data_IF_014779935213
#
_entry.id   IF_014779935213
#
_cell.length_a   1.000
_cell.length_b   1.000
_cell.length_c   1.000
_cell.angle_alpha   90.00
_cell.angle_beta   90.00
_cell.angle_gamma   90.00
#
_symmetry.space_group_name_H-M   'P 1'
#
loop_
_entity.id
_entity.type
_entity.pdbx_description
1 polymer ?
#
# COMPACT_ATOMS: atom_id res chain seq x y z
N UNK A 1 -0.78 17.18 20.28
CA UNK A 1 -0.06 16.36 19.40
C UNK A 1 1.35 16.82 19.72
N UNK A 2 2.71 15.64 19.48
CA UNK A 2 3.58 16.32 19.82
C UNK A 2 4.33 16.97 18.20
N UNK A 3 5.22 17.37 17.66
CA UNK A 3 5.57 17.77 16.83
C UNK A 3 6.31 17.33 15.90
N UNK A 4 7.05 17.23 15.32
CA UNK A 4 7.90 16.68 14.41
C UNK A 4 9.41 17.20 15.61
N UNK A 5 9.72 17.41 16.19
CA UNK A 5 10.68 17.68 16.98
C UNK A 5 11.03 16.91 18.09
N UNK A 6 10.06 16.68 18.25
CA UNK A 6 9.91 15.92 19.58
C UNK A 6 10.28 14.11 18.84
N UNK A 7 9.09 13.88 17.71
CA UNK A 7 9.88 12.45 16.99
C UNK A 7 11.08 12.22 16.59
N UNK A 8 11.82 13.44 16.08
CA UNK A 8 12.83 13.09 15.53
C UNK A 8 13.66 13.21 16.83
N UNK A 9 13.82 13.92 18.01
CA UNK A 9 14.38 13.52 19.05
C UNK A 9 14.55 12.06 20.11
N UNK A 10 13.32 11.67 20.01
CA UNK A 10 12.52 10.68 19.93
C UNK A 10 13.62 9.58 19.49
N UNK A 11 13.44 9.63 17.91
CA UNK A 11 14.12 8.56 17.74
C UNK A 11 16.00 8.99 17.63
N UNK A 12 16.11 9.66 17.54
CA UNK A 12 17.84 9.85 17.58
C UNK A 12 18.35 9.29 19.02
N UNK A 13 17.28 9.10 19.94
CA UNK A 13 17.82 9.09 21.34
C UNK A 13 17.55 7.49 21.63
N UNK A 14 16.62 6.70 20.69
CA UNK A 14 16.57 5.39 20.65
C UNK A 14 17.74 4.52 19.84
N UNK A 15 18.34 5.10 18.75
CA UNK A 15 19.25 4.66 17.62
C UNK A 15 20.43 5.25 17.88
N UNK A 16 20.90 6.16 18.69
CA UNK A 16 21.89 6.38 18.84
C UNK A 16 22.64 7.65 17.90
N UNK A 17 22.22 7.75 16.72
CA UNK A 17 22.78 9.01 15.80
C UNK A 17 21.36 8.80 14.28
N UNK A 18 22.25 10.12 14.26
CA UNK A 18 20.88 10.41 12.81
C UNK A 18 21.57 9.29 11.48
N UNK A 19 22.42 9.03 11.41
CA UNK A 19 22.94 7.83 10.56
C UNK A 19 22.61 6.45 10.49
N UNK A 20 22.20 6.13 11.96
CA UNK A 20 21.61 4.59 12.42
C UNK A 20 20.24 4.76 12.21
N UNK A 21 19.92 5.85 12.63
CA UNK A 21 18.03 6.13 11.99
C UNK A 21 18.00 5.97 10.51
N UNK A 22 18.66 7.05 9.70
CA UNK A 22 18.64 6.85 8.23
C UNK A 22 18.51 5.76 8.27
N UNK A 23 19.73 4.56 8.23
CA UNK A 23 19.77 3.41 7.89
C UNK A 23 19.05 2.54 7.71
N UNK A 24 18.13 2.89 8.85
CA UNK A 24 16.02 2.04 8.69
C UNK A 24 15.30 2.89 8.10
N UNK A 25 15.49 3.74 7.80
CA UNK A 25 13.98 4.79 7.35
C UNK A 25 14.02 4.10 5.84
N UNK A 26 12.85 3.54 5.25
CA UNK A 26 12.07 3.59 4.09
C UNK A 26 12.15 5.32 2.96
N UNK A 27 12.73 4.50 2.14
CA UNK A 27 13.11 5.63 0.52
C UNK A 27 11.55 5.29 -0.21
N UNK A 28 10.71 6.34 -0.52
CA UNK A 28 9.80 6.13 -1.68
C UNK A 28 10.25 6.27 -3.40
N UNK A 29 9.76 5.41 -3.71
CA UNK A 29 10.33 5.35 -5.30
C UNK A 29 10.01 7.14 -5.82
N UNK A 30 11.03 7.81 -6.91
CA UNK A 30 10.82 8.87 -7.80
C UNK A 30 9.59 8.30 -8.33
N UNK A 31 8.63 9.54 -8.77
CA UNK A 31 7.53 9.79 -9.79
C UNK A 31 7.92 8.99 -11.10
N UNK A 32 8.91 9.51 -11.43
CA UNK A 32 9.40 8.96 -12.54
C UNK A 32 9.51 6.89 -12.74
N UNK A 33 10.05 6.53 -11.57
CA UNK A 33 9.65 5.12 -11.80
C UNK A 33 8.42 4.31 -11.72
N UNK A 34 7.19 5.24 -10.42
CA UNK A 34 5.95 4.91 -10.82
C UNK A 34 5.65 5.01 -11.99
N UNK A 35 5.83 6.00 -12.88
CA UNK A 35 5.38 6.06 -14.25
C UNK A 35 5.70 5.41 -15.08
N UNK A 36 7.05 4.51 -15.06
CA UNK A 36 7.33 3.43 -15.77
C UNK A 36 7.29 2.06 -15.42
N UNK A 37 6.50 2.15 -14.63
CA UNK A 37 6.10 0.52 -13.75
C UNK A 37 4.64 0.16 -15.24
N UNK A 38 5.24 -1.18 -15.67
CA UNK A 38 4.07 -1.10 -17.02
C UNK A 38 2.88 -1.78 -15.65
N UNK A 39 1.53 -1.88 -16.70
CA UNK A 39 0.02 -2.13 -15.85
C UNK A 39 0.19 -3.23 -15.27
N UNK A 40 1.19 -4.77 -16.37
CA UNK A 40 1.14 -5.77 -15.39
C UNK A 40 1.41 -5.79 -14.42
N UNK A 41 2.75 -4.87 -13.86
CA UNK A 41 3.28 -5.33 -12.53
C UNK A 41 2.46 -4.54 -11.45
N UNK A 42 1.88 -3.89 -12.05
CA UNK A 42 0.89 -3.19 -10.85
C UNK A 42 -0.10 -4.05 -10.65
N UNK A 43 -0.83 -4.91 -11.83
CA UNK A 43 -1.54 -5.81 -11.04
C UNK A 43 -1.34 -6.95 -10.42
N UNK A 44 -0.17 -7.30 -11.02
CA UNK A 44 0.94 -8.83 -9.77
C UNK A 44 1.16 -8.09 -8.56
N UNK A 45 1.58 -6.77 -8.76
CA UNK A 45 1.40 -6.26 -7.18
C UNK A 45 0.38 -6.65 -6.41
N UNK A 46 -0.82 -5.56 -6.87
CA UNK A 46 -2.17 -5.21 -6.11
C UNK A 46 -2.30 -6.83 -5.65
N UNK A 47 -2.35 -8.01 -6.78
CA UNK A 47 -2.69 -9.17 -6.33
C UNK A 47 -1.67 -9.63 -5.28
N UNK A 48 -0.43 -9.77 -5.69
CA UNK A 48 0.37 -9.87 -4.18
C UNK A 48 0.40 -9.62 -3.07
N UNK A 49 -0.73 -8.50 -2.58
CA UNK A 49 -0.70 -7.66 -1.69
C UNK A 49 -2.07 -8.61 -1.10
N UNK A 50 -3.17 -8.52 -1.98
CA UNK A 50 -4.77 -9.36 -1.76
C UNK A 50 -4.18 -10.66 -1.09
N UNK A 51 -2.96 -11.46 -1.71
CA UNK A 51 -2.93 -12.65 -1.54
C UNK A 51 -2.10 -12.67 -0.32
N UNK A 52 -1.14 -12.10 0.12
CA UNK A 52 -0.50 -12.02 1.23
C UNK A 52 -1.17 -11.25 2.57
N UNK A 53 -2.32 -10.89 2.16
CA UNK A 53 -3.37 -10.55 3.32
C UNK A 53 -3.80 -12.12 4.25
N UNK A 54 -3.68 -12.13 5.27
CA UNK A 54 -3.60 -12.74 6.55
C UNK A 54 -2.71 -14.11 6.22
N UNK A 55 -1.64 -14.56 5.64
CA UNK A 55 -0.99 -15.39 5.00
C UNK A 55 0.28 -15.11 5.39
N UNK A 56 1.47 -16.21 5.26
CA UNK A 56 2.91 -15.62 5.53
C UNK A 56 3.27 -15.33 4.55
N UNK A 57 3.89 -14.23 3.96
CA UNK A 57 4.54 -13.73 3.06
C UNK A 57 5.44 -14.25 2.46
N UNK A 58 6.45 -15.51 3.16
CA UNK A 58 7.22 -16.21 2.58
C UNK A 58 6.70 -17.51 1.46
N UNK A 59 5.26 -18.12 2.35
CA UNK A 59 4.31 -18.83 1.31
C UNK A 59 3.75 -18.41 0.21
N UNK A 60 3.25 -17.16 0.05
CA UNK A 60 2.81 -16.88 -1.07
C UNK A 60 3.90 -16.57 -1.72
N UNK A 61 5.01 -15.82 -1.43
CA UNK A 61 6.34 -15.60 -2.38
C UNK A 61 6.78 -16.68 -2.88
N UNK A 62 6.74 -17.60 -2.57
CA UNK A 62 7.19 -19.13 -2.94
C UNK A 62 6.31 -19.57 -4.09
N UNK A 63 5.16 -19.22 -3.91
CA UNK A 63 3.96 -19.62 -5.14
C UNK A 63 4.25 -18.36 -5.99
N UNK A 64 4.04 -17.52 -5.83
CA UNK A 64 4.37 -16.15 -6.89
C UNK A 64 4.74 -16.54 -8.39
N UNK A 65 5.58 -17.37 -8.99
CA UNK A 65 6.08 -17.62 -9.93
C UNK A 65 4.69 -18.82 -10.37
N UNK A 66 4.24 -19.11 -10.06
CA UNK A 66 2.67 -19.98 -10.48
C UNK A 66 1.66 -19.30 -10.74
N UNK A 67 1.64 -17.98 -10.03
CA UNK A 67 0.38 -17.19 -10.18
C UNK A 67 0.94 -16.51 -11.48
N UNK A 68 2.27 -15.75 -11.59
CA UNK A 68 2.73 -15.18 -13.01
C UNK A 68 1.97 -15.58 -14.10
N UNK A 69 2.08 -17.48 -13.96
CA UNK A 69 1.62 -18.37 -15.27
C UNK A 69 0.30 -18.22 -15.31
N UNK A 70 -0.89 -18.42 -14.25
CA UNK A 70 -1.90 -18.30 -14.47
C UNK A 70 -2.72 -17.36 -14.47
N UNK A 71 -2.15 -16.03 -14.56
CA UNK A 71 -2.60 -15.27 -14.58
C UNK A 71 -2.19 -14.57 -15.79
N UNK A 72 -1.65 -15.07 -16.85
CA UNK A 72 -0.70 -14.56 -18.16
C UNK A 72 0.47 -13.55 -18.05
N UNK A 73 1.07 -13.38 -16.76
CA UNK A 73 2.15 -12.72 -16.50
C UNK A 73 1.07 -11.70 -15.84
N UNK A 74 0.05 -11.74 -15.54
CA UNK A 74 -0.71 -10.40 -15.40
C UNK A 74 -0.88 -8.98 -16.20
N UNK A 75 -0.70 -9.41 -17.85
CA UNK A 75 -1.30 -8.70 -18.16
C UNK A 75 -2.75 -8.25 -18.19
N UNK A 76 -3.12 -7.19 -17.98
CA UNK A 76 -4.22 -6.77 -17.20
C UNK A 76 -6.13 -7.05 -18.30
N UNK A 77 -4.90 -6.80 -20.23
CA UNK A 77 -6.35 -7.11 -21.00
C UNK A 77 -6.39 -8.37 -21.58
N UNK A 78 -5.29 -9.70 -20.78
CA UNK A 78 -5.80 -10.79 -20.51
C UNK A 78 -6.78 -11.29 -19.22
N UNK A 79 -6.50 -10.90 -18.26
CA UNK A 79 -6.97 -11.36 -17.25
C UNK A 79 -8.20 -10.66 -16.64
N UNK A 80 -8.69 -9.76 -17.53
CA UNK A 80 -9.80 -8.99 -17.25
C UNK A 80 -10.56 -10.11 -18.33
N UNK A 81 -10.45 -10.69 -18.99
CA UNK A 81 -11.62 -11.22 -19.64
C UNK A 81 -11.32 -12.95 -19.31
N UNK A 82 -10.94 -13.30 -18.33
CA UNK A 82 -10.90 -14.60 -17.33
C UNK A 82 -12.49 -14.23 -16.06
N UNK A 83 -13.62 -15.29 -17.04
CA UNK A 83 -14.64 -15.56 -16.58
C UNK A 83 -14.70 -16.37 -15.52
N UNK A 84 -15.82 -16.58 -14.82
CA UNK A 84 -15.99 -17.31 -13.81
C UNK A 84 -15.34 -18.96 -14.07
N UNK A 85 -16.14 -19.52 -15.10
CA UNK A 85 -15.56 -21.16 -14.89
C UNK A 85 -13.83 -20.96 -14.99
N UNK A 86 -13.01 -20.30 -15.56
CA UNK A 86 -11.68 -20.29 -15.81
C UNK A 86 -10.96 -20.07 -14.18
N UNK A 87 -11.60 -19.57 -13.45
CA UNK A 87 -11.13 -19.23 -12.23
C UNK A 87 -12.06 -20.38 -11.16
N UNK A 88 -12.51 -21.17 -11.52
CA UNK A 88 -13.65 -22.34 -10.97
C UNK A 88 -12.20 -23.52 -11.70
N UNK A 89 -11.80 -23.44 -12.62
CA UNK A 89 -10.26 -24.21 -12.59
C UNK A 89 -9.26 -24.05 -12.05
N UNK A 90 -9.22 -22.47 -11.65
CA UNK A 90 -7.56 -22.62 -10.89
C UNK A 90 -7.80 -22.86 -9.44
N UNK A 91 -9.23 -22.95 -9.12
CA UNK A 91 -9.15 -23.50 -7.66
C UNK A 91 -9.02 -24.87 -7.61
N UNK A 92 -8.58 -25.69 -8.90
CA UNK A 92 -8.13 -26.93 -8.93
C UNK A 92 -6.91 -26.94 -9.28
N UNK A 93 -6.21 -26.16 -9.16
CA UNK A 93 -4.13 -26.02 -9.31
C UNK A 93 -3.89 -25.47 -7.77
N UNK A 94 -2.94 -26.75 -7.39
CA UNK A 94 -2.55 -26.98 -6.05
C UNK A 94 -1.53 -26.39 -5.90
N UNK A 95 -0.43 -25.78 -7.25
CA UNK A 95 0.42 -24.45 -7.55
C UNK A 95 0.16 -23.27 -6.55
N UNK A 96 -1.23 -22.88 -6.77
CA UNK A 96 -1.49 -21.49 -6.13
C UNK A 96 -2.06 -21.73 -4.77
N UNK A 97 -2.81 -20.24 -4.30
CA UNK A 97 -3.55 -20.53 -3.36
C UNK A 97 -5.01 -20.73 -3.68
N UNK A 98 -5.66 -21.32 -3.15
CA UNK A 98 -7.38 -21.77 -3.40
C UNK A 98 -7.57 -21.23 -2.96
N UNK A 99 -8.18 -19.58 -3.09
CA UNK A 99 -9.05 -18.56 -2.21
C UNK A 99 -9.84 -18.47 -3.51
N UNK A 100 -11.37 -18.57 -3.59
CA UNK A 100 -11.60 -17.90 -4.44
C UNK A 100 -11.99 -16.41 -4.82
N UNK A 101 -12.32 -16.19 -3.01
CA UNK A 101 -12.66 -14.72 -3.30
C UNK A 101 -11.45 -13.64 -3.61
N UNK A 102 -9.89 -14.21 -3.66
CA UNK A 102 -8.70 -13.75 -3.69
C UNK A 102 -8.31 -13.58 -5.09
N UNK A 103 -9.13 -14.71 -6.08
CA UNK A 103 -8.63 -15.34 -7.20
C UNK A 103 -9.54 -14.13 -7.89
N UNK A 104 -11.20 -14.08 -7.83
CA UNK A 104 -12.36 -13.11 -7.88
C UNK A 104 -11.93 -12.10 -8.46
N UNK A 105 -10.72 -11.57 -7.44
CA UNK A 105 -10.50 -10.19 -7.08
C UNK A 105 -9.63 -8.75 -8.07
N UNK A 106 -8.62 -10.52 -9.19
CA UNK A 106 -7.58 -10.00 -10.21
C UNK A 106 -7.93 -9.37 -10.94
N UNK A 107 -9.07 -10.19 -11.51
CA UNK A 107 -9.91 -9.64 -13.18
C UNK A 107 -10.56 -8.27 -12.80
N UNK A 108 -11.32 -8.43 -11.67
CA UNK A 108 -11.88 -6.94 -11.13
C UNK A 108 -10.70 -5.93 -11.09
N UNK A 109 -9.80 -6.63 -10.86
CA UNK A 109 -8.70 -5.56 -10.70
C UNK A 109 -7.88 -4.67 -11.67
N UNK A 110 -7.93 -5.77 -12.39
CA UNK A 110 -7.49 -5.78 -13.95
C UNK A 110 -8.53 -4.50 -15.18
N UNK A 111 -9.75 -4.46 -14.71
CA UNK A 111 -10.83 -3.78 -15.42
C UNK A 111 -10.49 -2.33 -14.31
N UNK A 112 -10.41 -2.36 -13.38
CA UNK A 112 -10.02 -0.94 -12.72
C UNK A 112 -9.24 -0.43 -13.01
N UNK A 113 -7.84 -1.05 -13.65
CA UNK A 113 -6.49 -0.59 -13.74
C UNK A 113 -6.86 -0.24 -15.45
N UNK A 114 -7.31 -0.59 -16.11
CA UNK A 114 -7.51 -0.23 -17.47
C UNK A 114 -8.76 0.84 -17.71
N UNK A 115 -9.94 0.72 -16.70
CA UNK A 115 -10.89 2.25 -16.79
C UNK A 115 -9.89 3.64 -16.21
N UNK A 116 -8.41 3.30 -15.25
CA UNK A 116 -7.69 4.62 -14.93
C UNK A 116 -6.84 4.46 -16.20
N UNK A 117 -6.31 3.75 -17.29
CA UNK A 117 -5.51 4.03 -18.26
C UNK A 117 -6.37 4.60 -19.07
N UNK A 118 -7.22 4.34 -19.34
CA UNK A 118 -8.50 5.29 -20.15
C UNK A 118 -8.55 6.64 -20.11
N UNK A 119 -8.11 6.98 -18.75
CA UNK A 119 -8.86 8.44 -18.03
C UNK A 119 -7.50 9.06 -18.18
N UNK A 120 -6.32 8.50 -18.15
CA UNK A 120 -5.16 8.90 -17.62
C UNK A 120 -4.00 8.88 -17.51
N UNK A 121 -3.98 8.08 -19.22
CA UNK A 121 -3.45 7.63 -19.89
C UNK A 121 -2.48 6.51 -19.60
N UNK A 122 -2.23 6.09 -18.43
CA UNK A 122 -1.20 5.49 -17.59
C UNK A 122 -1.97 5.11 -15.81
N UNK A 123 -1.89 3.57 -15.33
CA UNK A 123 -1.95 3.39 -14.25
C UNK A 123 -0.99 4.13 -13.44
N UNK A 124 0.80 4.19 -13.69
CA UNK A 124 1.80 4.72 -13.29
C UNK A 124 1.42 6.29 -13.39
N UNK A 125 1.20 6.93 -14.15
CA UNK A 125 0.75 8.19 -14.01
C UNK A 125 0.11 8.52 -12.85
N UNK A 126 -1.19 8.45 -12.75
CA UNK A 126 -2.33 8.03 -11.84
C UNK A 126 -1.91 7.64 -10.64
N UNK A 127 -1.01 7.03 -10.10
CA UNK A 127 -0.34 6.80 -9.07
C UNK A 127 0.68 7.40 -9.07
N UNK A 128 1.57 7.63 -10.04
CA UNK A 128 2.62 9.40 -9.39
C UNK A 128 2.04 10.54 -9.11
N UNK A 129 0.85 10.92 -9.81
CA UNK A 129 0.79 12.36 -10.15
C UNK A 129 -0.66 12.57 -9.10
N UNK A 130 -0.89 11.65 -8.35
CA UNK A 130 -1.92 11.61 -7.00
C UNK A 130 -0.80 12.53 -5.82
N UNK A 131 -1.55 13.50 -5.44
CA UNK A 131 -1.28 14.17 -4.51
C UNK A 131 -0.65 13.47 -3.07
N UNK A 132 0.59 13.47 -2.59
CA UNK A 132 0.61 13.16 -1.29
C UNK A 132 -0.16 13.18 0.00
N UNK A 133 -0.51 14.76 -0.32
CA UNK A 133 -1.10 15.47 0.96
C UNK A 133 -2.55 14.92 0.66
N UNK A 134 -2.72 14.09 0.23
CA UNK A 134 -4.14 13.52 0.14
C UNK A 134 -4.10 12.46 -0.41
N UNK A 135 -2.80 11.50 0.44
CA UNK A 135 -2.66 9.76 0.27
C UNK A 135 -3.54 9.41 0.46
N UNK A 136 -4.30 8.88 1.35
CA UNK A 136 -5.89 8.79 2.01
C UNK A 136 -7.21 9.00 1.20
N UNK A 137 -6.90 10.00 0.37
CA UNK A 137 -8.19 9.92 -0.93
C UNK A 137 -7.43 8.45 -2.01
N UNK A 138 -6.11 8.70 -2.07
CA UNK A 138 -6.00 7.38 -3.31
C UNK A 138 -6.31 6.05 -2.85
N UNK A 139 -6.35 6.09 -1.40
CA UNK A 139 -6.43 4.92 -0.36
C UNK A 139 -7.90 4.83 -0.68
N UNK A 140 -9.16 5.64 -0.91
CA UNK A 140 -10.35 5.28 -0.92
C UNK A 140 -11.02 4.87 -2.33
N UNK A 141 -10.14 5.81 -2.97
CA UNK A 141 -10.12 5.76 -4.51
C UNK A 141 -10.05 4.02 -4.78
N UNK A 142 -8.75 3.61 -4.65
CA UNK A 142 -8.67 1.98 -4.56
C UNK A 142 -9.29 1.20 -3.65
N UNK A 143 -9.87 1.73 -2.77
CA UNK A 143 -10.80 0.43 -1.81
C UNK A 143 -12.40 0.49 -2.46
N UNK A 144 -12.66 1.79 -3.19
CA UNK A 144 -14.37 1.82 -3.83
C UNK A 144 -13.86 1.08 -5.49
N UNK A 145 -13.36 1.07 -6.10
CA UNK A 145 -12.75 0.72 -7.56
C UNK A 145 -12.23 -0.65 -7.47
N UNK A 146 -11.21 -0.86 -6.36
CA UNK A 146 -10.82 -2.43 -6.43
C UNK A 146 -11.28 -3.01 -5.76
N UNK A 147 -11.27 -4.43 -5.98
CA UNK A 147 -11.68 -5.41 -4.67
C UNK A 147 -10.57 -5.95 -3.91
N UNK A 148 -11.04 -6.41 -2.62
CA UNK A 148 -9.84 -6.94 -2.05
C UNK A 148 -8.85 -5.85 -0.95
N UNK A 149 -9.43 -3.99 -1.81
CA UNK A 149 -8.57 -3.28 -1.08
C UNK A 149 -8.56 -2.31 -0.42
N UNK A 150 -9.62 -2.86 0.36
CA UNK A 150 -9.86 -1.67 1.55
C UNK A 150 -9.15 -2.09 2.94
N UNK A 151 -9.21 -1.55 4.18
CA UNK A 151 -8.35 -1.34 5.35
C UNK A 151 -6.81 -1.09 4.87
N UNK A 152 -5.75 -1.97 5.18
CA UNK A 152 -4.40 -2.05 4.93
C UNK A 152 -4.08 -2.10 3.94
N UNK A 153 -5.24 -3.16 2.63
CA UNK A 153 -4.63 -3.35 1.46
C UNK A 153 -3.85 -2.29 0.79
N UNK A 154 -5.02 -1.33 0.63
CA UNK A 154 -4.52 -0.17 -0.19
C UNK A 154 -3.18 0.60 0.14
N UNK A 155 -2.94 0.92 1.94
CA UNK A 155 -1.99 1.89 2.22
C UNK A 155 -0.70 1.05 1.98
N UNK A 156 -0.77 -0.46 1.72
CA UNK A 156 0.51 -1.92 1.66
C UNK A 156 0.95 -1.61 0.17
N UNK A 157 0.13 -1.37 -0.12
CA UNK A 157 -0.15 -2.25 -2.05
C UNK A 157 0.83 -0.72 -2.53
N UNK A 158 0.87 0.64 -1.76
CA UNK A 158 0.81 1.90 -2.36
C UNK A 158 2.49 1.82 -2.12
N UNK A 159 2.79 1.36 -0.77
CA UNK A 159 4.03 1.22 -0.13
C UNK A 159 4.94 -0.16 -1.28
N UNK A 160 4.10 -0.96 -1.42
CA UNK A 160 4.89 -1.90 -2.01
C UNK A 160 5.49 -1.75 -3.33
N UNK A 161 4.62 -0.61 -4.31
CA UNK A 161 4.91 -0.21 -5.49
C UNK A 161 5.95 1.15 -5.62
N UNK A 162 5.74 1.05 -4.17
CA UNK A 162 6.68 2.73 -3.72
C UNK A 162 6.28 3.99 -4.14
N UNK A 163 5.17 3.89 -3.82
CA UNK A 163 4.20 5.56 -3.92
C UNK A 163 4.53 5.58 -2.23
N UNK A 164 5.07 6.83 -1.94
CA UNK A 164 4.81 7.80 -0.98
C UNK A 164 3.43 7.45 0.10
N UNK A 165 3.56 7.03 0.75
CA UNK A 165 2.27 7.14 1.72
C UNK A 165 2.31 6.51 3.34
N UNK A 166 1.59 6.99 4.31
CA UNK A 166 1.64 5.89 5.56
C UNK A 166 1.40 4.65 6.03
N UNK A 167 1.60 4.16 6.52
CA UNK A 167 0.32 3.06 7.01
C UNK A 167 0.50 3.41 8.33
N UNK A 168 -1.39 2.67 8.63
CA UNK A 168 -1.63 2.59 9.98
C UNK A 168 -1.69 1.43 10.67
N UNK A 169 -0.25 1.05 10.75
CA UNK A 169 0.38 0.15 11.33
C UNK A 169 -0.44 -0.32 13.41
N UNK A 170 -0.54 -1.22 13.56
CA UNK A 170 -0.60 -1.50 14.84
C UNK A 170 0.46 -0.42 16.31
N UNK A 171 1.47 -0.69 15.68
CA UNK A 171 2.45 1.12 16.25
C UNK A 171 2.01 2.48 16.16
N UNK A 172 1.59 2.70 14.68
CA UNK A 172 1.01 3.81 13.77
C UNK A 172 0.03 4.36 15.23
N UNK A 173 -1.25 3.26 15.33
CA UNK A 173 -2.24 3.70 15.51
C UNK A 173 -1.66 3.84 17.12
N UNK A 174 -0.94 2.70 17.90
CA UNK A 174 -0.91 3.10 18.94
C UNK A 174 -0.23 4.35 19.81
N UNK A 175 0.52 4.45 18.78
CA UNK A 175 1.41 5.92 19.03
C UNK A 175 0.59 7.40 18.62
N UNK A 176 -0.37 7.11 18.09
CA UNK A 176 -1.45 8.29 17.16
C UNK A 176 -2.41 7.85 18.78
N UNK A 177 -2.99 7.44 19.10
CA UNK A 177 -4.27 6.95 20.45
C UNK A 177 -3.49 7.75 21.66
N UNK A 178 -1.65 7.12 21.88
CA UNK A 178 -1.32 8.22 22.72
C UNK A 178 -1.78 9.55 22.89
N UNK A 179 -1.14 9.91 22.04
CA UNK A 179 -1.58 11.65 21.38
C UNK A 179 -3.27 12.07 21.61
N UNK A 180 -4.41 11.10 21.66
CA UNK A 180 -5.51 11.54 21.56
C UNK A 180 -5.72 12.13 20.45
N UNK A 181 -4.68 11.90 19.04
CA UNK A 181 -5.24 11.82 18.07
C UNK A 181 -6.69 11.24 17.30
N UNK A 182 -6.37 9.93 17.33
CA UNK A 182 -7.50 8.67 16.93
C UNK A 182 -7.77 7.96 17.94
N UNK A 183 -8.92 6.99 18.25
CA UNK A 183 -9.44 6.11 19.38
C UNK A 183 -9.13 4.38 19.14
N UNK A 184 -9.13 4.60 17.40
CA UNK A 184 -9.47 3.23 16.91
C UNK A 184 -8.49 3.39 14.99
N UNK A 185 -8.09 2.31 14.77
CA UNK A 185 -7.59 2.32 13.20
C UNK A 185 -8.73 3.46 12.59
N UNK A 186 -8.15 4.16 11.71
CA UNK A 186 -8.79 5.16 10.70
C UNK A 186 -9.33 4.65 9.78
N UNK A 187 -10.42 3.96 10.05
CA UNK A 187 -11.44 3.31 8.67
C UNK A 187 -12.37 4.22 8.36
N UNK A 188 -12.95 5.68 9.01
CA UNK A 188 -13.58 6.79 8.31
C UNK A 188 -13.16 7.47 7.33
N UNK A 189 -13.56 8.00 6.72
CA UNK A 189 -12.86 9.43 6.13
C UNK A 189 -12.34 10.37 6.75
N UNK A 190 -13.09 10.65 7.62
CA UNK A 190 -12.84 11.33 8.56
C UNK A 190 -11.72 11.72 9.70
N UNK A 191 -11.24 9.90 10.40
CA UNK A 191 -10.10 9.64 10.80
C UNK A 191 -8.98 9.30 10.00
N UNK A 192 -9.45 8.80 8.96
CA UNK A 192 -8.14 9.19 7.76
C UNK A 192 -7.69 10.61 7.25
N UNK A 193 -8.87 11.45 7.34
CA UNK A 193 -8.29 12.51 7.16
C UNK A 193 -7.61 13.67 8.27
N UNK A 194 -7.89 13.36 8.88
CA UNK A 194 -7.51 13.30 10.66
C UNK A 194 -5.95 13.61 10.67
N UNK A 195 -5.54 11.86 10.19
CA UNK A 195 -4.49 11.03 10.62
C UNK A 195 -3.41 11.72 9.36
N UNK A 196 -4.35 11.71 8.16
CA UNK A 196 -3.67 12.87 7.02
C UNK A 196 -2.91 14.53 7.38
N UNK A 197 -3.74 15.10 7.91
CA UNK A 197 -3.79 16.80 8.67
C UNK A 197 -2.48 16.24 9.45
N UNK A 198 -2.06 15.37 9.99
CA UNK A 198 -0.51 14.85 11.34
C UNK A 198 0.17 14.47 10.08
N UNK A 199 0.33 14.08 9.47
CA UNK A 199 1.52 13.41 8.28
C UNK A 199 2.00 14.46 7.81
N UNK A 200 0.78 15.46 7.19
CA UNK A 200 0.93 16.53 6.22
C UNK A 200 2.04 17.80 6.77
N UNK A 201 1.35 17.97 8.24
CA UNK A 201 2.00 18.90 9.14
C UNK A 201 4.15 18.74 9.66
N UNK A 202 3.98 17.24 9.67
CA UNK A 202 5.62 16.60 9.74
C UNK A 202 5.88 16.79 8.81
N UNK A 203 5.10 16.52 7.62
CA UNK A 203 5.77 16.57 6.13
C UNK A 203 6.48 18.17 6.07
N UNK A 204 5.72 18.76 6.08
CA UNK A 204 5.79 20.17 5.85
C UNK A 204 6.96 20.86 7.12
N UNK A 205 6.75 20.30 8.15
CA UNK A 205 8.02 20.97 9.28
C UNK A 205 9.27 20.18 8.88
N UNK A 206 9.42 19.17 8.27
CA UNK A 206 10.81 17.83 7.92
C UNK A 206 11.30 18.45 6.88
N UNK A 207 10.57 18.20 5.76
CA UNK A 207 10.83 17.80 4.20
C UNK A 207 10.58 16.19 4.21
N UNK A 208 10.36 15.37 5.15
CA UNK A 208 10.49 14.03 4.93
C UNK A 208 9.26 13.68 4.11
N UNK A 209 9.42 12.98 3.52
CA UNK A 209 8.60 11.70 2.96
C UNK A 209 7.73 11.13 4.08
N UNK A 210 6.14 10.59 3.89
CA UNK A 210 5.00 10.07 4.62
C UNK A 210 5.60 8.66 5.45
N UNK A 211 6.31 7.85 4.38
CA UNK A 211 6.95 6.36 4.75
C UNK A 211 7.63 6.94 6.05
N UNK A 212 8.43 7.68 5.78
CA UNK A 212 9.63 8.27 6.72
C UNK A 212 9.04 8.28 7.82
N UNK A 213 8.12 9.50 7.89
CA UNK A 213 7.60 9.93 9.42
C UNK A 213 6.66 8.39 9.85
N UNK A 214 5.99 7.87 8.84
CA UNK A 214 5.62 6.41 9.13
C UNK A 214 6.23 5.48 10.30
N UNK A 215 7.25 5.22 9.74
CA UNK A 215 8.54 4.16 10.03
C UNK A 215 8.87 5.02 11.35
N UNK A 216 9.13 6.31 11.75
CA UNK A 216 9.57 6.62 12.92
C UNK A 216 8.81 7.28 14.14
N UNK A 217 7.13 7.24 13.59
CA UNK A 217 6.47 7.20 14.54
C UNK A 217 5.88 5.93 14.87
N UNK A 218 6.51 4.52 14.27
CA UNK A 218 6.19 3.05 14.57
C UNK A 218 7.45 2.52 15.88
N UNK A 219 8.39 3.49 15.69
CA UNK A 219 9.77 3.62 16.85
C UNK A 219 9.20 4.13 18.07
N UNK A 220 8.32 4.62 18.03
CA UNK A 220 8.22 5.66 19.41
C UNK A 220 7.51 4.25 20.19
N UNK A 221 6.56 3.60 20.05
CA UNK A 221 5.84 2.19 20.15
C UNK A 221 7.22 1.45 20.91
N UNK A 222 7.34 1.16 21.95
CA UNK A 222 8.22 0.06 22.91
C UNK A 222 7.63 -1.08 22.99
N UNK A 223 8.20 -1.92 22.04
CA UNK A 223 7.90 -3.63 22.87
C UNK A 223 8.85 -4.32 23.41
#
# INVERSE_FOLDING_TARGET
MHDYKWLNEYCLNRFGSAAALEAQLPTPASNEYLRGLSADRYLSTLALRVFRAGLKHSLVDAKWPAFEQVFFGFDPDKVVLMGAEHLERLMQDTRIIRHLGKLKSVPRNAQMILDVQQQHGSFGAFIADWPVQDITGLWQYLAKHGNQMGGLSAPRFLRMVGKDTFIPTWDVVAALNAQNIIDKVPSSKRDQALVQSVFNQWQEESGRPLCQLSAMLAYTVNH
#
